data_IF_297295138850
#
_entry.id   IF_297295138850
#
_cell.length_a   1.000
_cell.length_b   1.000
_cell.length_c   1.000
_cell.angle_alpha   90.00
_cell.angle_beta   90.00
_cell.angle_gamma   90.00
#
_symmetry.space_group_name_H-M   'P 1'
#
loop_
_entity.id
_entity.type
_entity.pdbx_description
1 polymer ?
#
# COMPACT_ATOMS: atom_id res chain seq x y z
N UNK A 1 -17.90 11.61 12.37
CA UNK A 1 -16.72 10.92 13.34
C UNK A 1 -15.82 11.55 13.21
N UNK A 2 -14.85 11.66 14.57
CA UNK A 2 -13.74 12.48 14.44
C UNK A 2 -12.69 12.14 13.48
N UNK A 3 -12.23 11.38 13.07
CA UNK A 3 -11.15 10.43 12.86
C UNK A 3 -10.93 10.41 10.92
N UNK A 4 -11.55 10.58 10.27
CA UNK A 4 -11.56 10.11 9.22
C UNK A 4 -12.00 11.41 8.26
N UNK A 5 -11.07 11.75 7.38
CA UNK A 5 -10.91 13.03 6.28
C UNK A 5 -12.31 12.68 4.85
N UNK A 6 -13.09 13.48 5.09
CA UNK A 6 -14.22 13.73 4.37
C UNK A 6 -14.03 14.56 3.07
N UNK A 7 -13.04 15.71 3.29
CA UNK A 7 -12.39 16.16 2.09
C UNK A 7 -11.13 16.55 1.98
N UNK A 8 -9.99 17.05 0.85
CA UNK A 8 -8.88 17.68 0.59
C UNK A 8 -7.80 16.55 0.58
N UNK A 9 -6.63 16.80 0.67
CA UNK A 9 -5.84 16.50 0.23
C UNK A 9 -4.19 16.55 1.03
N UNK A 10 -3.74 15.14 0.81
CA UNK A 10 -2.36 14.92 1.74
C UNK A 10 -1.36 14.80 0.89
N UNK A 11 -0.24 15.28 1.14
CA UNK A 11 1.14 15.14 -0.14
C UNK A 11 2.19 14.77 1.09
N UNK A 12 2.48 13.45 1.22
CA UNK A 12 3.61 13.36 2.18
C UNK A 12 5.36 12.86 1.47
N UNK A 13 6.21 13.81 1.22
CA UNK A 13 6.95 13.13 0.62
C UNK A 13 8.59 12.93 2.24
N UNK A 14 9.05 11.89 1.63
CA UNK A 14 10.38 10.95 2.75
C UNK A 14 11.40 10.75 1.92
N UNK A 15 12.00 11.55 2.42
CA UNK A 15 13.90 10.91 1.62
C UNK A 15 15.05 10.70 2.97
N UNK A 16 15.19 9.27 2.86
CA UNK A 16 16.32 8.57 3.60
C UNK A 16 17.54 8.27 2.90
N UNK A 17 18.50 9.61 3.55
CA UNK A 17 20.09 9.86 3.16
C UNK A 17 20.65 9.15 4.69
N UNK A 18 21.90 8.65 3.82
CA UNK A 18 22.86 7.49 4.29
C UNK A 18 24.12 8.42 5.27
N UNK A 19 23.56 9.12 5.60
CA UNK A 19 24.86 10.22 5.88
C UNK A 19 25.07 9.96 7.41
N UNK A 20 24.50 9.33 8.44
CA UNK A 20 24.98 8.51 9.61
C UNK A 20 24.95 7.02 10.23
N UNK A 21 24.51 5.84 9.07
CA UNK A 21 24.27 5.18 9.64
C UNK A 21 25.35 4.17 8.16
N UNK A 22 25.25 3.18 8.50
CA UNK A 22 26.15 1.83 7.42
C UNK A 22 24.89 1.69 6.29
N UNK A 23 23.95 1.95 5.99
CA UNK A 23 23.32 2.04 5.00
C UNK A 23 23.89 2.71 3.85
N UNK A 24 23.97 2.36 2.28
CA UNK A 24 24.83 2.33 1.05
C UNK A 24 23.70 2.81 0.30
N UNK A 25 22.24 3.52 0.73
CA UNK A 25 21.23 3.54 -0.22
C UNK A 25 20.63 4.54 0.29
N UNK A 26 20.04 5.42 -1.14
CA UNK A 26 18.82 6.42 -0.67
C UNK A 26 17.18 5.84 -1.03
N UNK A 27 16.68 5.88 0.05
CA UNK A 27 15.07 5.55 0.05
C UNK A 27 14.39 7.26 -0.27
N UNK A 28 13.56 6.89 -1.14
CA UNK A 28 12.55 7.92 -1.72
C UNK A 28 11.00 7.14 -1.37
N UNK A 29 10.23 7.89 -0.71
CA UNK A 29 8.90 7.76 -0.40
C UNK A 29 7.84 8.99 -0.68
N UNK A 30 7.45 8.46 -1.45
CA UNK A 30 6.13 9.19 -1.84
C UNK A 30 4.54 9.13 -1.62
N UNK A 31 3.57 9.71 -0.67
CA UNK A 31 2.11 9.08 -0.15
C UNK A 31 1.60 10.31 -0.50
N UNK A 32 0.25 9.81 -1.37
CA UNK A 32 -0.93 11.49 -1.67
C UNK A 32 -2.00 10.33 -1.45
N UNK A 33 -2.73 11.06 -0.84
CA UNK A 33 -4.25 10.89 -0.42
C UNK A 33 -5.07 11.86 -0.47
N UNK A 34 -6.43 11.69 -1.70
CA UNK A 34 -7.25 12.51 -1.43
C UNK A 34 -8.84 12.44 -1.06
N UNK A 35 -9.54 13.29 -0.58
CA UNK A 35 -11.06 12.54 -0.67
C UNK A 35 -11.92 13.75 -1.00
N UNK A 36 -12.96 13.00 -1.37
CA UNK A 36 -13.73 14.42 -2.04
C UNK A 36 -15.05 13.67 -1.72
N UNK A 37 -16.48 13.96 -1.42
CA UNK A 37 -17.68 13.79 -0.77
C UNK A 37 -18.24 13.50 -2.54
N UNK A 38 -18.78 12.36 -2.65
CA UNK A 38 -19.70 12.12 -3.92
C UNK A 38 -20.55 12.24 -3.92
N UNK A 39 -21.27 12.31 -2.10
CA UNK A 39 -22.73 12.66 -1.64
C UNK A 39 -23.22 12.33 -0.75
N UNK A 40 -24.27 13.12 -0.46
CA UNK A 40 -24.48 13.12 1.01
C UNK A 40 -23.75 11.90 1.97
N UNK A 41 -24.18 11.18 1.06
CA UNK A 41 -23.87 9.61 2.05
C UNK A 41 -22.47 8.67 1.56
N UNK A 42 -21.95 9.36 0.59
CA UNK A 42 -20.67 8.78 -0.39
C UNK A 42 -19.68 9.59 0.05
N UNK A 43 -18.12 9.10 0.54
CA UNK A 43 -17.07 9.77 0.78
C UNK A 43 -15.76 9.22 -0.50
N UNK A 44 -15.52 9.63 -1.19
CA UNK A 44 -14.79 8.30 -2.32
C UNK A 44 -13.08 9.32 -1.77
N UNK A 45 -11.89 8.34 -2.11
CA UNK A 45 -10.90 8.73 -1.85
C UNK A 45 -9.96 8.00 -2.74
N UNK A 46 -8.89 8.57 -2.90
CA UNK A 46 -8.13 8.00 -4.46
C UNK A 46 -6.61 7.92 -3.32
N UNK A 47 -5.80 7.12 -2.92
CA UNK A 47 -4.46 6.96 -2.07
C UNK A 47 -3.52 6.17 -3.73
N UNK A 48 -2.53 7.03 -3.36
CA UNK A 48 -1.16 6.91 -4.48
C UNK A 48 -0.07 6.45 -3.29
N UNK A 49 0.40 5.89 -3.56
CA UNK A 49 1.94 4.96 -2.98
C UNK A 49 3.10 4.74 -3.85
N UNK A 50 4.59 5.65 -3.90
CA UNK A 50 5.59 5.10 -4.44
C UNK A 50 6.45 5.26 -3.50
N UNK A 51 7.23 4.10 -3.51
CA UNK A 51 9.21 4.05 -2.97
C UNK A 51 9.91 3.70 -4.10
N UNK A 52 10.98 4.07 -3.98
CA UNK A 52 12.21 3.33 -4.39
C UNK A 52 13.18 3.91 -3.74
N UNK A 53 14.25 2.18 -3.85
CA UNK A 53 15.86 2.56 -3.25
C UNK A 53 16.62 2.08 -4.42
N UNK A 54 17.98 3.38 -3.79
CA UNK A 54 18.87 3.07 -4.84
C UNK A 54 20.13 2.92 -4.17
N UNK A 55 21.01 1.94 -4.73
CA UNK A 55 22.41 1.75 -4.00
C UNK A 55 23.18 3.50 -4.29
N UNK A 56 24.02 4.36 -3.53
CA UNK A 56 24.98 5.20 -3.71
C UNK A 56 26.26 4.89 -4.26
N UNK A 57 27.00 3.87 -3.70
CA UNK A 57 28.09 3.47 -4.35
C UNK A 57 27.84 2.65 -5.20
N UNK A 58 28.88 1.97 -6.07
CA UNK A 58 28.33 0.75 -6.86
C UNK A 58 28.38 -0.52 -6.77
N UNK A 59 27.92 -0.80 -5.08
CA UNK A 59 27.47 -1.83 -4.63
C UNK A 59 26.11 -2.03 -5.00
N UNK A 60 25.35 -2.61 -5.21
CA UNK A 60 23.62 -3.65 -5.02
C UNK A 60 22.50 -3.02 -4.01
N UNK A 61 21.86 -2.49 -3.99
CA UNK A 61 20.81 -2.45 -3.08
C UNK A 61 20.82 -4.13 -1.96
N UNK A 62 21.15 -3.85 -0.65
CA UNK A 62 21.23 -4.86 0.13
C UNK A 62 19.89 -5.82 0.50
N UNK A 63 19.84 -7.27 0.34
CA UNK A 63 18.40 -7.50 0.52
C UNK A 63 17.46 -7.23 1.79
N UNK A 64 17.86 -6.55 3.02
CA UNK A 64 17.53 -6.17 4.06
C UNK A 64 16.84 -4.92 3.99
N UNK A 65 17.13 -4.08 2.69
CA UNK A 65 16.91 -2.15 2.30
C UNK A 65 15.90 -2.96 1.32
N UNK A 66 15.66 -3.92 0.37
CA UNK A 66 14.48 -3.91 -0.69
C UNK A 66 13.04 -3.82 -0.49
N UNK A 67 12.49 -3.38 -1.02
CA UNK A 67 11.23 -3.00 -0.80
C UNK A 67 9.94 -4.00 -0.99
N UNK A 68 9.01 -4.08 -0.33
CA UNK A 68 7.70 -5.00 -0.10
C UNK A 68 6.62 -3.63 -0.37
N UNK A 69 5.59 -3.85 -0.76
CA UNK A 69 4.20 -3.19 -0.35
C UNK A 69 3.81 -3.11 1.17
N UNK A 70 3.65 -2.42 1.93
CA UNK A 70 2.74 -2.32 2.94
C UNK A 70 0.90 -2.85 2.96
N UNK A 71 1.09 -3.91 3.62
CA UNK A 71 -0.25 -4.23 4.03
C UNK A 71 -1.41 -3.70 3.44
N UNK A 72 -1.48 -2.82 4.29
CA UNK A 72 -2.67 -1.93 4.08
C UNK A 72 -2.67 -1.07 2.22
N UNK A 73 -1.81 -1.63 1.52
CA UNK A 73 -2.16 -1.09 0.32
C UNK A 73 -2.44 -1.69 -0.68
N UNK A 74 -2.21 -2.89 -0.42
CA UNK A 74 -2.80 -4.17 -1.32
C UNK A 74 -3.18 -4.95 -0.61
N UNK A 75 -4.54 -4.90 -0.17
CA UNK A 75 -5.30 -5.89 0.59
C UNK A 75 -5.85 -7.01 -0.30
N UNK A 76 -6.09 -8.31 0.43
CA UNK A 76 -6.32 -8.95 -0.15
C UNK A 76 -5.13 -9.85 -0.24
N UNK A 77 -4.06 -9.57 -0.63
CA UNK A 77 -2.71 -10.06 -1.19
C UNK A 77 -1.88 -10.35 -0.11
N UNK A 78 -1.25 -11.43 0.40
CA UNK A 78 0.31 -11.95 1.01
C UNK A 78 1.25 -10.96 0.33
N UNK A 79 1.39 -9.67 0.71
CA UNK A 79 2.41 -8.14 0.55
C UNK A 79 3.92 -9.01 0.36
N UNK A 80 4.52 -9.39 1.06
CA UNK A 80 5.71 -10.47 1.26
C UNK A 80 5.70 -11.38 0.02
N UNK A 81 4.29 -12.29 -0.76
CA UNK A 81 4.74 -12.71 -1.94
C UNK A 81 4.11 -11.86 -3.17
N UNK A 82 4.58 -10.48 -3.37
CA UNK A 82 4.04 -9.93 -4.27
C UNK A 82 5.85 -9.15 -4.96
N UNK A 83 6.07 -9.29 -5.85
CA UNK A 83 7.30 -9.11 -6.79
C UNK A 83 8.56 -9.98 -6.91
N UNK A 84 9.66 -9.74 -7.19
CA UNK A 84 10.57 -10.38 -7.25
C UNK A 84 11.21 -11.88 -6.85
N UNK A 85 11.03 -12.46 -7.17
CA UNK A 85 11.83 -13.96 -6.94
C UNK A 85 13.12 -14.57 -7.33
N UNK A 86 14.07 -14.90 -6.16
CA UNK A 86 14.93 -16.12 -6.80
C UNK A 86 14.81 -16.97 -5.72
N UNK A 87 14.94 -17.82 -7.34
CA UNK A 87 14.30 -19.27 -7.05
C UNK A 87 12.37 -19.23 -6.53
N UNK A 88 12.34 -20.32 -5.36
CA UNK A 88 10.92 -20.05 -4.68
C UNK A 88 10.83 -18.55 -3.89
N UNK A 89 11.60 -17.76 -3.30
CA UNK A 89 12.04 -16.82 -2.15
C UNK A 89 11.26 -15.39 -2.59
N UNK A 90 10.59 -14.88 -2.20
CA UNK A 90 10.29 -13.37 -2.65
C UNK A 90 11.40 -12.63 -1.88
N UNK A 91 12.55 -11.90 -2.67
CA UNK A 91 13.51 -10.91 -2.07
C UNK A 91 12.58 -9.45 -2.41
N UNK A 92 11.75 -8.88 -2.53
CA UNK A 92 11.65 -7.66 -2.83
C UNK A 92 12.18 -7.09 -3.95
N UNK A 93 11.92 -5.64 -4.10
CA UNK A 93 11.95 -5.34 -5.24
C UNK A 93 12.45 -3.83 -4.69
N UNK A 94 13.41 -2.92 -6.04
CA UNK A 94 14.03 -1.68 -5.77
C UNK A 94 12.81 -0.35 -6.02
N UNK A 95 11.84 -1.04 -6.17
CA UNK A 95 10.69 0.42 -6.43
C UNK A 95 9.47 -1.05 -6.29
N UNK A 96 8.69 0.00 -5.47
CA UNK A 96 7.19 -0.33 -5.30
C UNK A 96 6.09 0.71 -5.66
N UNK A 97 4.84 0.80 -6.34
CA UNK A 97 3.51 1.33 -6.17
C UNK A 97 2.44 0.89 -5.90
N UNK A 98 1.03 1.91 -5.34
CA UNK A 98 0.13 1.03 -5.26
C UNK A 98 -0.73 2.00 -5.25
N UNK A 99 -1.49 1.93 -5.95
CA UNK A 99 -3.14 2.70 -5.76
C UNK A 99 -4.34 2.26 -5.41
N UNK A 100 -4.83 2.92 -4.46
CA UNK A 100 -6.33 2.60 -3.96
C UNK A 100 -7.66 3.45 -4.43
N UNK A 101 -8.35 2.84 -4.74
CA UNK A 101 -9.70 3.81 -4.91
C UNK A 101 -10.57 3.10 -3.72
N UNK A 102 -11.59 4.02 -3.15
CA UNK A 102 -12.13 3.33 -1.74
C UNK A 102 -13.41 4.51 -2.01
N UNK A 103 -14.44 3.97 -1.52
CA UNK A 103 -15.70 4.64 -1.27
C UNK A 103 -16.15 4.14 0.16
N UNK A 104 -16.29 5.38 0.93
CA UNK A 104 -16.86 5.30 2.13
C UNK A 104 -18.36 5.52 2.37
N UNK A 105 -19.37 4.74 3.07
CA UNK A 105 -20.21 4.49 3.32
C UNK A 105 -20.86 4.62 5.03
N UNK A 106 -20.50 5.98 5.15
CA UNK A 106 -20.79 6.72 6.49
C UNK A 106 -22.13 6.29 7.14
N UNK A 107 -22.90 6.21 6.50
CA UNK A 107 -24.30 6.00 6.98
C UNK A 107 -25.06 4.65 6.26
N UNK A 108 -24.51 3.83 5.86
CA UNK A 108 -24.86 2.45 5.34
C UNK A 108 -25.36 1.82 6.96
N UNK A 109 -24.68 2.25 8.03
CA UNK A 109 -25.15 1.32 9.38
C UNK A 109 -25.62 2.58 10.21
N UNK A 110 -26.54 1.90 10.90
CA UNK A 110 -26.87 3.23 11.99
C UNK A 110 -25.70 3.51 12.97
N UNK A 111 -25.60 4.80 13.12
CA UNK A 111 -24.48 5.28 14.60
C UNK A 111 -24.39 4.51 15.24
N UNK A 112 -25.32 4.10 15.97
CA UNK A 112 -25.53 3.64 17.27
C UNK A 112 -24.48 2.25 17.04
N UNK A 113 -24.11 1.89 16.22
CA UNK A 113 -23.12 0.44 15.79
C UNK A 113 -21.50 0.95 15.83
N UNK A 114 -21.40 2.30 16.06
CA UNK A 114 -20.15 2.65 15.69
C UNK A 114 -18.83 2.13 14.64
N UNK A 115 -19.88 1.80 13.32
CA UNK A 115 -19.07 1.02 12.28
C UNK A 115 -19.38 1.75 11.42
N UNK A 116 -18.34 1.82 10.57
CA UNK A 116 -18.33 2.37 8.80
C UNK A 116 -17.52 1.10 7.78
N UNK A 117 -18.58 1.26 6.75
CA UNK A 117 -18.37 0.29 5.71
C UNK A 117 -17.69 1.01 4.41
N UNK A 118 -17.11 0.49 3.90
CA UNK A 118 -15.84 0.40 2.68
C UNK A 118 -16.42 -0.38 1.45
N UNK A 119 -16.03 0.11 0.76
CA UNK A 119 -15.57 -1.05 -0.76
C UNK A 119 -14.79 -0.35 -1.33
N UNK A 120 -13.76 -0.79 -1.58
CA UNK A 120 -12.39 -0.66 -2.13
C UNK A 120 -12.12 -1.37 -3.48
N UNK A 121 -10.76 -0.88 -4.18
CA UNK A 121 -9.92 -1.47 -5.80
C UNK A 121 -8.69 -1.08 -4.88
N UNK A 122 -7.67 -2.22 -4.61
CA UNK A 122 -6.47 -1.31 -4.10
C UNK A 122 -5.47 -2.22 -5.65
N UNK A 123 -4.60 -1.89 -6.26
CA UNK A 123 -3.82 -2.19 -7.16
C UNK A 123 -2.64 -1.97 -6.83
N UNK A 124 -1.71 -2.94 -7.06
CA UNK A 124 -0.03 -2.41 -6.47
C UNK A 124 0.86 -3.65 -7.08
N UNK A 125 2.19 -3.09 -7.09
CA UNK A 125 3.43 -3.84 -7.79
C UNK A 125 4.55 -3.44 -7.21
N UNK A 126 5.50 -4.16 -7.08
CA UNK A 126 7.11 -4.13 -6.49
C UNK A 126 7.88 -4.50 -8.10
N UNK A 127 8.51 -4.28 -7.89
CA UNK A 127 10.06 -4.60 -9.13
C UNK A 127 11.12 -4.52 -9.60
N UNK A 128 11.75 -4.59 -10.07
CA UNK A 128 13.06 -4.61 -10.34
C UNK A 128 14.52 -5.01 -9.04
N UNK A 129 15.30 -5.57 -9.49
CA UNK A 129 16.30 -6.19 -8.74
C UNK A 129 17.31 -5.85 -9.31
N UNK A 130 18.43 -5.35 -8.88
CA UNK A 130 19.71 -4.36 -9.36
C UNK A 130 21.20 -5.35 -9.39
N UNK A 131 20.88 -6.83 -8.73
CA UNK A 131 22.13 -7.36 -8.67
C UNK A 131 22.06 -8.68 -9.66
N UNK A 132 21.19 -9.10 -10.02
CA UNK A 132 21.44 -10.15 -11.50
C UNK A 132 20.57 -10.17 -12.58
N UNK A 133 20.18 -9.99 -13.66
CA UNK A 133 20.04 -10.37 -14.84
C UNK A 133 18.85 -11.39 -14.63
N UNK A 134 19.22 -13.02 -14.29
CA UNK A 134 18.61 -14.32 -14.06
C UNK A 134 17.61 -13.85 -13.45
N UNK A 135 17.56 -12.82 -12.48
CA UNK A 135 16.48 -12.97 -10.92
C UNK A 135 14.90 -12.94 -12.54
N UNK A 136 13.90 -13.76 -11.98
CA UNK A 136 12.72 -13.41 -12.61
C UNK A 136 11.72 -11.25 -11.74
N UNK A 137 11.97 -10.58 -12.03
CA UNK A 137 12.20 -9.65 -11.81
C UNK A 137 10.37 -8.93 -12.27
N UNK A 138 10.35 -10.15 -13.17
CA UNK A 138 8.56 -9.82 -14.35
C UNK A 138 7.45 -10.00 -13.40
N UNK A 139 7.50 -8.69 -12.31
CA UNK A 139 6.34 -8.56 -11.74
C UNK A 139 5.38 -8.35 -12.39
N UNK A 140 4.01 -8.41 -12.54
CA UNK A 140 2.59 -8.63 -12.61
C UNK A 140 2.01 -7.23 -11.55
N UNK A 141 1.21 -6.71 -12.16
CA UNK A 141 -0.07 -5.55 -11.59
C UNK A 141 -0.90 -6.80 -10.62
N UNK A 142 -0.84 -6.47 -9.58
CA UNK A 142 -1.81 -7.08 -8.80
C UNK A 142 -2.85 -6.56 -8.23
N UNK A 143 -3.63 -6.69 -8.45
CA UNK A 143 -5.34 -5.83 -8.07
C UNK A 143 -6.26 -7.11 -7.22
N UNK A 144 -6.92 -6.07 -6.46
CA UNK A 144 -7.97 -6.75 -5.36
C UNK A 144 -9.18 -5.88 -5.52
N UNK A 145 -10.28 -6.45 -4.89
CA UNK A 145 -11.36 -6.05 -4.57
C UNK A 145 -12.03 -6.09 -3.72
N UNK A 146 -13.06 -5.43 -2.37
CA UNK A 146 -13.49 -5.75 -1.30
C UNK A 146 -13.83 -4.86 -0.30
N UNK A 147 -14.49 -5.34 0.38
CA UNK A 147 -14.98 -3.96 1.34
C UNK A 147 -14.43 -4.39 3.04
N UNK A 148 -14.30 -3.40 3.26
CA UNK A 148 -13.83 -3.31 4.94
C UNK A 148 -14.74 -2.68 5.99
N UNK A 149 -14.80 -3.15 7.35
CA UNK A 149 -15.55 -2.45 7.82
C UNK A 149 -14.90 -1.93 9.10
N UNK A 150 -14.78 -0.95 9.84
CA UNK A 150 -14.48 -0.46 11.04
C UNK A 150 -15.15 0.18 11.76
N UNK A 151 -15.08 -0.79 13.19
CA UNK A 151 -16.11 -0.28 14.02
C UNK A 151 -15.33 -0.23 15.22
N UNK A 152 -15.89 0.94 16.08
CA UNK A 152 -15.19 1.18 17.42
C UNK A 152 -15.99 0.47 18.48
N UNK A 153 -14.94 -0.15 19.29
CA UNK A 153 -15.02 -1.27 20.67
C UNK A 153 -14.68 -0.62 21.97
N UNK A 154 -15.56 -0.67 23.01
CA UNK A 154 -14.44 -0.21 24.32
C UNK A 154 -13.11 -0.67 23.83
N UNK A 155 -12.39 -1.23 23.66
CA UNK A 155 -11.39 -2.11 23.88
C UNK A 155 -10.00 -1.27 22.53
N UNK A 156 -10.34 -0.54 21.93
CA UNK A 156 -10.63 -0.04 20.57
C UNK A 156 -10.96 -0.18 18.99
N UNK A 157 -10.46 0.05 18.04
CA UNK A 157 -10.82 0.11 17.33
C UNK A 157 -10.67 -1.46 16.53
N UNK A 158 -11.50 -1.95 15.97
CA UNK A 158 -11.40 -2.93 15.16
C UNK A 158 -11.81 -3.02 13.63
N UNK A 159 -10.72 -3.98 12.73
CA UNK A 159 -11.07 -3.61 11.45
C UNK A 159 -11.76 -4.61 10.52
N UNK A 160 -11.72 -5.56 9.62
CA UNK A 160 -12.53 -6.43 9.41
C UNK A 160 -12.73 -6.08 7.86
N UNK A 161 -11.78 -6.75 6.78
CA UNK A 161 -11.54 -6.71 5.63
C UNK A 161 -12.00 -7.79 4.24
N UNK A 162 -13.12 -8.07 3.93
CA UNK A 162 -13.18 -8.89 2.57
C UNK A 162 -12.70 -8.75 1.62
N UNK A 163 -11.41 -9.61 0.84
CA UNK A 163 -11.24 -9.07 -0.17
C UNK A 163 -10.84 -10.44 -1.66
N UNK A 164 -11.49 -10.33 -2.57
CA UNK A 164 -10.96 -10.92 -3.39
C UNK A 164 -9.64 -10.37 -4.90
N UNK A 165 -8.90 -11.36 -4.78
CA UNK A 165 -7.88 -10.90 -5.79
C UNK A 165 -8.57 -11.26 -6.92
N UNK A 166 -8.47 -10.16 -8.50
CA UNK A 166 -8.46 -9.75 -9.68
C UNK A 166 -7.40 -10.18 -10.59
N UNK A 167 -6.27 -10.27 -10.03
CA UNK A 167 -4.90 -11.31 -10.80
C UNK A 167 -4.40 -12.67 -10.50
N UNK A 168 -5.24 -13.26 -11.56
CA UNK A 168 -4.49 -14.73 -12.00
C UNK A 168 -3.14 -14.60 -11.80
N UNK A 169 -2.49 -15.22 -10.29
CA UNK A 169 -1.33 -15.76 -10.67
C UNK A 169 -0.44 -16.32 -11.76
#
# INVERSE_FOLDING_TARGET
>A
QPFQPTEGYRVKFRQSLPVIMDSSSIDNNIDVSTYHPLSDDVIGSIKFYARSVHAIDKDNVRLTERLFLPQKRLRGFNVYKVGPKDGEDYIGGNYTTALGFEAQLPNLLPESTKTDVSVFIDTGNVWEVDYSSAIDDASGIRSAVGIAANTWTPVGPLSFTLAQDLSKE
#
